data_IF_467726166747
#
_entry.id   IF_467726166747
#
_cell.length_a   1.000
_cell.length_b   1.000
_cell.length_c   1.000
_cell.angle_alpha   90.00
_cell.angle_beta   90.00
_cell.angle_gamma   90.00
#
_symmetry.space_group_name_H-M   'P 1'
#
loop_
_entity.id
_entity.type
_entity.pdbx_description
1 polymer ?
#
# COMPACT_ATOMS: atom_id res chain seq x y z
N UNK A 1 0.29 -13.67 -12.75
CA UNK A 1 0.33 -13.01 -11.47
C UNK A 1 -1.30 -13.01 -11.04
N UNK A 2 -0.84 -13.55 -9.66
CA UNK A 2 -1.83 -13.49 -8.32
C UNK A 2 -3.30 -12.27 -8.31
N UNK A 3 -2.36 -10.92 -8.94
CA UNK A 3 -3.62 -10.19 -9.17
C UNK A 3 -3.96 -10.15 -10.14
N UNK A 4 -4.33 -10.53 -11.15
CA UNK A 4 -4.88 -11.03 -12.28
C UNK A 4 -6.50 -11.70 -12.17
N UNK A 5 -6.09 -12.45 -10.70
CA UNK A 5 -7.35 -13.05 -10.10
C UNK A 5 -7.63 -12.38 -9.59
N UNK A 6 -7.36 -11.71 -8.61
CA UNK A 6 -8.15 -10.76 -7.35
C UNK A 6 -9.03 -10.01 -8.04
N UNK A 7 -9.75 -10.10 -9.36
CA UNK A 7 -10.53 -8.46 -9.88
C UNK A 7 -11.29 -9.41 -11.05
N UNK A 8 -11.51 -10.53 -11.28
CA UNK A 8 -12.31 -11.59 -12.19
C UNK A 8 -13.14 -12.52 -11.45
N UNK A 9 -14.10 -12.85 -12.30
CA UNK A 9 -15.65 -13.82 -11.65
C UNK A 9 -15.17 -14.57 -11.62
N UNK A 10 -15.98 -15.54 -11.28
CA UNK A 10 -15.16 -17.15 -10.75
C UNK A 10 -15.25 -17.94 -12.27
N UNK A 11 -14.22 -18.50 -12.31
CA UNK A 11 -14.16 -20.07 -12.87
C UNK A 11 -13.33 -19.17 -14.25
N UNK A 12 -12.29 -19.92 -14.75
CA UNK A 12 -11.32 -20.37 -15.41
C UNK A 12 -10.10 -21.22 -15.10
N UNK A 13 -10.44 -22.77 -15.26
CA UNK A 13 -9.18 -23.54 -14.87
C UNK A 13 -8.54 -23.46 -15.62
N UNK A 14 -7.12 -23.02 -15.66
CA UNK A 14 -5.81 -23.34 -16.98
C UNK A 14 -5.64 -24.35 -16.21
N UNK A 15 -5.08 -25.58 -17.49
CA UNK A 15 -4.28 -26.60 -16.66
C UNK A 15 -2.74 -26.80 -16.44
N UNK A 16 -2.77 -27.13 -15.39
CA UNK A 16 -1.43 -27.59 -14.38
C UNK A 16 -0.39 -28.36 -15.91
N UNK A 17 0.44 -27.35 -15.82
CA UNK A 17 1.94 -27.64 -16.31
C UNK A 17 2.25 -28.15 -14.31
N UNK A 18 3.18 -29.14 -14.40
CA UNK A 18 3.82 -29.67 -13.38
C UNK A 18 4.70 -28.80 -12.45
N UNK A 19 4.98 -27.40 -13.10
CA UNK A 19 5.98 -26.66 -11.99
C UNK A 19 4.99 -25.68 -10.88
N UNK A 20 5.57 -25.92 -10.20
CA UNK A 20 5.11 -25.67 -8.60
C UNK A 20 5.12 -23.77 -8.72
N UNK A 21 3.91 -23.28 -9.17
CA UNK A 21 4.18 -21.35 -8.63
C UNK A 21 4.61 -21.21 -7.70
N UNK A 22 5.77 -19.98 -7.48
CA UNK A 22 5.87 -19.81 -6.25
C UNK A 22 5.24 -19.28 -5.07
N UNK A 23 4.01 -18.98 -5.89
CA UNK A 23 2.69 -19.13 -4.40
C UNK A 23 2.34 -20.67 -4.00
N UNK A 24 2.34 -21.44 -4.93
CA UNK A 24 1.81 -22.70 -4.46
C UNK A 24 2.84 -23.53 -3.19
N UNK A 25 4.45 -22.90 -3.37
CA UNK A 25 5.17 -23.28 -2.53
C UNK A 25 5.10 -22.34 -1.29
N UNK A 26 5.07 -21.21 -1.74
CA UNK A 26 4.49 -20.71 -0.41
C UNK A 26 3.58 -20.94 0.18
N UNK A 27 2.19 -21.56 -0.43
CA UNK A 27 1.02 -22.08 0.44
C UNK A 27 1.14 -23.11 0.88
N UNK A 28 2.06 -23.99 0.83
CA UNK A 28 2.93 -24.96 1.38
C UNK A 28 3.54 -24.54 2.86
N UNK A 29 3.90 -23.51 3.10
CA UNK A 29 4.79 -23.17 4.20
C UNK A 29 3.51 -22.61 4.92
N UNK A 30 3.82 -22.75 6.34
CA UNK A 30 2.58 -22.75 7.29
C UNK A 30 3.36 -21.08 8.04
N UNK A 31 4.03 -20.63 8.07
CA UNK A 31 5.32 -19.64 8.26
C UNK A 31 4.31 -18.34 7.28
N UNK A 32 4.44 -18.85 6.54
CA UNK A 32 4.27 -18.06 5.28
C UNK A 32 2.92 -17.72 5.30
N UNK A 33 2.26 -18.80 5.42
CA UNK A 33 0.57 -18.53 5.37
C UNK A 33 0.47 -17.69 6.37
N UNK A 34 1.06 -18.02 8.00
CA UNK A 34 0.70 -16.95 9.25
C UNK A 34 1.21 -15.41 8.67
N UNK A 35 2.16 -15.21 7.95
CA UNK A 35 2.87 -13.65 7.74
C UNK A 35 1.64 -13.08 6.73
N UNK A 36 1.45 -14.10 5.63
CA UNK A 36 0.67 -13.16 4.42
C UNK A 36 -0.71 -13.06 5.20
N UNK A 37 -1.43 -13.83 6.10
CA UNK A 37 -2.45 -13.74 6.46
C UNK A 37 -2.56 -12.68 7.29
N UNK A 38 -1.52 -12.46 8.75
CA UNK A 38 -1.07 -11.40 9.23
C UNK A 38 -1.10 -10.09 8.54
N UNK A 39 -0.79 -10.13 7.33
CA UNK A 39 -1.06 -8.85 6.38
C UNK A 39 -2.08 -8.28 6.17
N UNK A 40 -2.42 -9.39 5.59
CA UNK A 40 -3.97 -9.31 4.68
C UNK A 40 -5.04 -9.08 5.91
N UNK A 41 -4.81 -9.26 7.18
CA UNK A 41 -6.38 -9.03 8.16
C UNK A 41 -6.10 -7.65 8.64
N UNK A 42 -4.88 -6.98 8.42
CA UNK A 42 -4.69 -5.52 9.21
C UNK A 42 -5.18 -5.01 7.85
N UNK A 43 -4.76 -5.32 6.70
CA UNK A 43 -5.24 -4.72 5.28
C UNK A 43 -6.54 -4.49 5.81
N UNK A 44 -7.30 -5.68 5.75
CA UNK A 44 -8.91 -5.15 5.66
C UNK A 44 -9.01 -4.57 6.84
N UNK A 45 -9.14 -4.53 8.05
CA UNK A 45 -9.30 -3.98 9.27
C UNK A 45 -9.05 -2.44 9.32
N UNK A 46 -7.86 -1.89 8.17
CA UNK A 46 -7.22 -0.72 8.10
C UNK A 46 -8.44 0.36 7.07
N UNK A 47 -8.76 -0.93 5.87
CA UNK A 47 -9.79 -0.36 5.00
C UNK A 47 -11.07 -0.34 5.68
N UNK A 48 -11.55 -1.33 6.54
CA UNK A 48 -13.10 -0.92 7.03
C UNK A 48 -13.12 0.21 8.01
N UNK A 49 -12.03 0.76 8.88
CA UNK A 49 -11.85 1.50 9.62
C UNK A 49 -11.57 3.06 8.97
N UNK A 50 -10.76 3.25 7.87
CA UNK A 50 -10.50 4.16 6.79
C UNK A 50 -12.15 4.30 6.13
N UNK A 51 -12.83 3.63 5.29
CA UNK A 51 -13.96 3.68 5.21
C UNK A 51 -15.54 3.71 5.76
N UNK A 52 -15.93 3.46 7.77
CA UNK A 52 -16.97 3.81 8.07
C UNK A 52 -16.08 4.96 8.76
N UNK A 53 -15.06 5.17 9.27
CA UNK A 53 -14.84 6.54 10.20
C UNK A 53 -14.76 7.61 9.39
N UNK A 54 -15.21 8.03 8.35
CA UNK A 54 -14.95 9.23 7.25
C UNK A 54 -14.61 10.72 8.13
N UNK A 55 -15.07 10.81 9.58
CA UNK A 55 -14.35 12.18 10.09
C UNK A 55 -13.20 11.94 11.10
N UNK A 56 -12.81 10.67 11.06
CA UNK A 56 -11.38 10.53 11.97
C UNK A 56 -10.59 10.79 10.95
N UNK A 57 -9.51 11.26 12.14
CA UNK A 57 -7.90 11.27 11.29
C UNK A 57 -6.79 10.03 11.04
N UNK A 58 -6.00 10.14 10.99
CA UNK A 58 -4.93 8.93 10.82
C UNK A 58 -4.67 8.31 11.89
N UNK A 59 -4.35 9.30 12.83
CA UNK A 59 -3.91 8.15 14.44
C UNK A 59 -5.25 7.78 14.88
N UNK A 60 -6.64 8.68 14.96
CA UNK A 60 -7.80 7.97 15.29
C UNK A 60 -8.10 6.51 14.40
N UNK A 61 -7.86 6.41 13.43
CA UNK A 61 -7.84 5.13 12.49
C UNK A 61 -7.25 4.14 13.05
N UNK A 62 -5.85 4.59 13.02
CA UNK A 62 -5.09 3.76 13.42
C UNK A 62 -5.29 3.23 15.09
N UNK A 63 -6.04 4.00 15.73
CA UNK A 63 -5.97 3.10 17.20
C UNK A 63 -7.57 2.25 16.88
N UNK A 64 -8.29 2.52 16.13
CA UNK A 64 -9.62 1.46 15.81
C UNK A 64 -8.91 0.24 15.26
N UNK A 65 -8.20 0.55 14.30
CA UNK A 65 -7.05 -0.94 13.44
C UNK A 65 -6.85 -1.82 14.19
N UNK A 66 -5.50 -0.97 15.49
CA UNK A 66 -5.02 -1.75 16.48
C UNK A 66 -6.31 -2.78 17.33
N UNK A 67 -7.34 -1.71 18.05
CA UNK A 67 -8.29 -2.44 18.50
C UNK A 67 -9.26 -3.79 18.15
N UNK A 68 -9.20 -3.01 16.66
CA UNK A 68 -9.90 -4.39 15.75
C UNK A 68 -9.42 -5.65 15.66
N UNK A 69 -8.15 -5.34 15.80
CA UNK A 69 -7.02 -6.69 15.73
C UNK A 69 -6.57 -7.93 17.03
N UNK A 70 -6.70 -6.52 17.64
CA UNK A 70 -6.88 -7.16 19.38
C UNK A 70 -7.84 -8.06 19.25
N UNK A 71 -9.17 -7.71 19.04
CA UNK A 71 -10.08 -8.36 19.44
C UNK A 71 -10.52 -9.82 18.51
N UNK A 72 -9.54 -9.70 17.48
CA UNK A 72 -9.61 -11.29 16.76
C UNK A 72 -9.72 -12.18 17.10
N UNK A 73 -9.24 -12.62 18.87
CA UNK A 73 -9.23 -14.10 19.42
C UNK A 73 -9.01 -13.91 20.70
N UNK A 74 -9.49 -14.83 21.62
CA UNK A 74 -8.74 -14.43 22.57
C UNK A 74 -8.06 -15.57 23.21
N UNK A 75 -7.40 -16.24 22.48
CA UNK A 75 -5.80 -17.11 22.81
C UNK A 75 -5.05 -16.42 21.82
N UNK A 76 -3.51 -16.37 21.80
CA UNK A 76 -2.56 -16.37 20.88
C UNK A 76 -2.55 -17.55 19.64
N UNK A 77 -2.68 -18.78 20.19
CA UNK A 77 -3.18 -19.63 19.32
C UNK A 77 -3.92 -19.67 17.94
N UNK A 78 -5.19 -19.39 18.58
CA UNK A 78 -6.55 -19.39 17.93
C UNK A 78 -6.38 -17.88 16.79
N UNK A 79 -5.61 -17.10 17.48
CA UNK A 79 -5.16 -16.16 16.04
C UNK A 79 -3.87 -16.30 15.07
N UNK A 80 -2.88 -17.28 15.37
CA UNK A 80 -2.02 -18.07 14.87
C UNK A 80 -2.80 -18.70 13.58
N UNK A 81 -3.73 -19.32 14.50
CA UNK A 81 -4.71 -20.40 13.05
C UNK A 81 -5.58 -19.65 11.95
N UNK A 82 -5.80 -18.76 12.54
CA UNK A 82 -6.40 -17.87 11.69
C UNK A 82 -6.04 -17.19 10.57
N UNK A 83 -4.59 -16.65 11.17
CA UNK A 83 -4.11 -15.98 10.05
C UNK A 83 -3.61 -16.84 9.01
N UNK A 84 -3.40 -18.28 9.28
CA UNK A 84 -2.47 -19.28 8.57
C UNK A 84 -3.81 -19.55 7.51
N UNK A 85 -5.44 -19.76 8.42
CA UNK A 85 -6.31 -20.04 6.94
C UNK A 85 -6.67 -19.14 6.17
N UNK A 86 -6.43 -17.38 6.29
CA UNK A 86 -6.82 -16.53 5.27
C UNK A 86 -5.64 -16.38 4.58
N UNK A 87 -4.25 -16.56 4.96
CA UNK A 87 -3.39 -16.89 4.11
C UNK A 87 -3.19 -17.80 3.12
N UNK A 88 -3.79 -18.59 3.52
CA UNK A 88 -3.52 -20.17 2.40
C UNK A 88 -4.77 -19.59 1.55
N UNK A 89 -5.54 -19.03 1.53
CA UNK A 89 -6.77 -18.71 0.80
C UNK A 89 -6.11 -17.30 0.04
N UNK A 90 -5.28 -16.39 0.33
CA UNK A 90 -5.02 -15.40 -0.59
C UNK A 90 -3.40 -15.81 -1.68
N UNK A 91 -2.74 -16.46 -0.58
CA UNK A 91 -1.99 -17.79 -1.65
C UNK A 91 -2.70 -18.48 -2.94
N UNK A 92 -3.94 -19.05 -2.70
CA UNK A 92 -4.62 -19.74 -3.34
C UNK A 92 -5.52 -19.00 -4.51
N UNK A 93 -5.34 -17.85 -4.59
CA UNK A 93 -6.10 -16.88 -5.21
C UNK A 93 -7.71 -16.68 -4.47
N UNK A 94 -7.86 -16.88 -3.50
CA UNK A 94 -9.72 -16.70 -2.90
C UNK A 94 -9.79 -15.59 -2.47
N UNK A 95 -9.81 -14.48 -2.90
CA UNK A 95 -9.87 -13.26 -1.88
C UNK A 95 -11.30 -12.98 -0.97
N UNK A 96 -12.25 -13.70 -1.45
CA UNK A 96 -13.57 -13.41 -1.11
C UNK A 96 -13.36 -14.92 0.02
N UNK A 97 -12.92 -16.03 -0.17
CA UNK A 97 -13.00 -17.00 0.90
C UNK A 97 -12.11 -16.56 1.88
N UNK A 98 -11.01 -15.62 2.35
CA UNK A 98 -9.58 -15.15 2.92
C UNK A 98 -10.45 -14.44 3.94
N UNK A 99 -11.46 -13.11 3.02
CA UNK A 99 -12.18 -12.32 3.99
C UNK A 99 -13.85 -12.94 4.83
N UNK A 100 -14.37 -14.07 3.86
CA UNK A 100 -14.94 -15.24 4.72
C UNK A 100 -14.60 -15.74 6.19
N UNK A 101 -13.21 -16.13 5.77
CA UNK A 101 -12.52 -16.53 7.30
C UNK A 101 -12.34 -15.68 8.26
N UNK A 102 -12.17 -14.56 7.94
CA UNK A 102 -11.49 -13.08 9.02
C UNK A 102 -13.65 -12.92 9.62
N UNK A 103 -13.92 -12.55 8.35
CA UNK A 103 -15.32 -12.54 9.04
C UNK A 103 -16.06 -12.99 10.16
N UNK A 104 -15.74 -14.42 9.75
CA UNK A 104 -16.23 -15.87 10.49
C UNK A 104 -15.46 -15.09 12.00
N UNK A 105 -14.85 -15.08 12.28
CA UNK A 105 -13.74 -14.63 13.56
C UNK A 105 -13.36 -12.89 14.01
N UNK A 106 -13.96 -11.88 13.33
CA UNK A 106 -14.54 -10.25 13.04
C UNK A 106 -15.61 -10.42 12.39
N UNK A 107 -16.88 -10.31 13.02
CA UNK A 107 -17.98 -9.65 11.62
C UNK A 107 -17.92 -8.28 11.54
N UNK A 108 -18.40 -8.01 10.15
CA UNK A 108 -18.05 -6.83 9.39
C UNK A 108 -19.60 -6.20 9.24
N UNK A 109 -20.30 -5.55 9.94
CA UNK A 109 -21.75 -4.92 10.24
C UNK A 109 -22.22 -4.95 8.40
N UNK A 110 -22.80 -5.29 7.76
CA UNK A 110 -23.49 -5.17 5.95
C UNK A 110 -22.30 -5.18 5.57
N UNK A 111 -21.53 -6.34 5.74
CA UNK A 111 -20.30 -6.07 4.85
C UNK A 111 -20.24 -7.87 4.99
N UNK A 112 -20.52 -8.72 3.88
CA UNK A 112 -20.90 -9.89 3.74
C UNK A 112 -19.38 -10.60 2.25
N UNK A 113 -19.38 -9.93 1.85
CA UNK A 113 -17.93 -10.28 0.50
C UNK A 113 -16.85 -8.78 0.68
N UNK A 114 -16.02 -9.34 -0.06
CA UNK A 114 -14.68 -8.30 -0.57
C UNK A 114 -15.58 -6.97 -1.36
N UNK A 115 -16.54 -7.67 -2.35
CA UNK A 115 -17.68 -6.15 -2.90
C UNK A 115 -18.65 -5.88 -2.11
N UNK A 116 -18.87 -6.13 -1.08
CA UNK A 116 -19.48 -4.92 -0.21
C UNK A 116 -18.78 -4.03 0.24
N UNK A 117 -17.86 -4.67 0.85
CA UNK A 117 -16.83 -3.51 1.19
C UNK A 117 -15.92 -2.29 0.23
N UNK A 118 -16.17 -2.94 -1.02
CA UNK A 118 -15.76 -2.15 -1.94
C UNK A 118 -16.58 -0.86 -2.58
N UNK A 119 -18.13 -1.61 -2.43
CA UNK A 119 -19.44 -0.92 -2.75
C UNK A 119 -19.43 0.53 -2.01
N UNK A 120 -18.66 0.40 -0.77
CA UNK A 120 -18.46 1.51 0.64
C UNK A 120 -17.71 2.90 -0.42
N UNK A 121 -16.97 2.86 -0.92
CA UNK A 121 -15.90 3.83 -1.67
C UNK A 121 -16.81 4.04 -3.15
N UNK A 122 -17.53 3.67 -3.58
CA UNK A 122 -18.30 3.92 -4.75
C UNK A 122 -19.40 5.12 -4.14
N UNK A 123 -19.98 4.99 -2.81
CA UNK A 123 -20.80 5.98 -2.29
C UNK A 123 -20.19 6.98 -1.78
N UNK A 124 -18.91 6.81 -1.55
CA UNK A 124 -18.11 7.99 -1.04
C UNK A 124 -17.51 9.11 -2.66
N UNK A 125 -17.18 8.20 -3.96
CA UNK A 125 -16.34 8.63 -4.70
C UNK A 125 -17.52 9.59 -5.34
N UNK A 126 -18.95 9.22 -5.69
CA UNK A 126 -20.46 10.10 -5.75
C UNK A 126 -20.86 11.12 -5.09
N UNK A 127 -20.22 10.96 -3.69
CA UNK A 127 -20.62 12.05 -2.93
C UNK A 127 -19.63 13.27 -3.37
N UNK A 128 -18.47 13.20 -3.99
CA UNK A 128 -16.86 14.01 -3.55
C UNK A 128 -17.94 15.14 -4.83
N UNK A 129 -17.55 16.37 -4.31
CA UNK A 129 -18.46 17.44 -4.91
C UNK A 129 -17.04 17.82 -6.09
N UNK A 130 -17.36 17.79 -7.52
CA UNK A 130 -16.68 17.96 -8.50
C UNK A 130 -16.26 19.66 -8.04
N UNK A 131 -14.61 20.03 -7.94
CA UNK A 131 -14.28 21.39 -7.28
C UNK A 131 -12.87 21.39 -7.45
N UNK A 132 -12.74 22.48 -9.05
CA UNK A 132 -11.77 23.93 -9.22
C UNK A 132 -10.27 23.46 -8.80
N UNK A 133 -9.62 22.87 -9.53
CA UNK A 133 -7.94 22.66 -9.05
C UNK A 133 -7.13 23.01 -10.91
N UNK A 134 -8.05 24.18 -11.17
CA UNK A 134 -7.64 24.80 -12.74
C UNK A 134 -6.60 25.04 -12.34
N UNK A 135 -5.62 25.15 -11.36
CA UNK A 135 -4.25 25.94 -11.16
C UNK A 135 -3.33 24.81 -11.17
N UNK A 136 -4.40 23.51 -10.55
CA UNK A 136 -3.34 21.94 -10.34
C UNK A 136 -2.96 20.80 -11.75
N UNK A 137 -4.16 21.53 -12.71
CA UNK A 137 -4.28 20.75 -13.79
C UNK A 137 -2.99 20.42 -14.77
N UNK A 138 -1.73 21.05 -14.34
CA UNK A 138 -0.74 20.81 -14.66
C UNK A 138 -0.09 19.80 -14.24
N UNK A 139 0.15 20.43 -12.44
CA UNK A 139 0.97 19.13 -11.04
C UNK A 139 0.18 17.92 -11.85
N UNK A 140 -1.16 17.62 -11.83
CA UNK A 140 -1.86 16.38 -11.63
C UNK A 140 -1.38 15.38 -12.60
N UNK A 141 -1.30 16.11 -14.09
CA UNK A 141 -1.45 15.68 -15.24
C UNK A 141 0.06 15.17 -15.52
N UNK A 142 1.50 16.42 -15.06
CA UNK A 142 2.34 15.27 -14.97
C UNK A 142 3.08 14.13 -13.94
N UNK A 143 2.26 14.10 -12.60
CA UNK A 143 2.56 13.09 -11.69
C UNK A 143 1.57 11.83 -12.56
N UNK A 144 0.60 12.18 -12.88
CA UNK A 144 -0.11 10.82 -13.65
C UNK A 144 0.60 10.13 -14.98
N UNK A 145 1.24 10.94 -15.22
CA UNK A 145 2.27 10.33 -16.47
C UNK A 145 3.67 9.80 -15.88
N UNK A 146 3.99 10.40 -14.59
CA UNK A 146 5.33 9.82 -14.23
C UNK A 146 4.70 8.38 -13.68
N UNK A 147 3.36 8.65 -12.83
CA UNK A 147 3.11 7.07 -12.32
C UNK A 147 2.42 6.10 -13.44
N UNK A 148 1.98 6.80 -14.27
CA UNK A 148 1.47 5.80 -15.27
C UNK A 148 0.47 5.27 -14.89
N UNK A 149 -0.83 5.92 -14.24
CA UNK A 149 -1.83 6.11 -13.95
C UNK A 149 -3.22 7.55 -13.97
N UNK A 150 -4.37 6.98 -14.50
CA UNK A 150 -4.68 8.06 -14.99
C UNK A 150 -6.22 7.98 -14.27
N UNK A 151 -5.91 9.01 -12.93
CA UNK A 151 -7.00 9.12 -12.17
C UNK A 151 -8.39 9.36 -12.96
N UNK A 152 -9.63 8.62 -12.32
CA UNK A 152 -10.69 9.28 -13.05
C UNK A 152 -11.15 10.47 -11.69
N UNK A 153 -11.22 10.46 -10.50
CA UNK A 153 -11.06 11.64 -9.85
C UNK A 153 -9.56 12.52 -9.31
N UNK A 154 -9.26 13.57 -9.56
CA UNK A 154 -8.02 14.05 -9.95
C UNK A 154 -7.39 14.54 -8.59
N UNK A 155 -8.83 15.14 -7.46
CA UNK A 155 -9.12 15.47 -6.43
C UNK A 155 -8.14 14.42 -5.21
N UNK A 156 -8.05 12.87 -5.49
CA UNK A 156 -7.45 12.34 -4.77
C UNK A 156 -5.75 11.98 -5.13
N UNK A 157 -5.79 12.38 -6.38
CA UNK A 157 -3.96 12.64 -6.11
C UNK A 157 -3.70 14.14 -5.80
N UNK A 158 -4.34 15.16 -6.34
CA UNK A 158 -3.94 16.49 -5.81
C UNK A 158 -4.07 16.86 -4.08
N UNK A 159 -4.89 16.13 -3.59
CA UNK A 159 -5.00 15.26 -1.69
C UNK A 159 -3.55 14.48 -1.55
N UNK A 160 -3.39 13.25 -2.22
CA UNK A 160 -2.62 12.80 -1.95
C UNK A 160 -0.65 13.47 -1.65
N UNK A 161 -0.96 14.23 -3.02
CA UNK A 161 0.59 15.44 -3.13
C UNK A 161 0.34 16.47 -2.00
N UNK A 162 -0.60 16.70 -0.94
CA UNK A 162 -0.71 17.51 -0.56
C UNK A 162 0.13 17.01 1.49
N UNK A 163 0.94 17.48 1.58
CA UNK A 163 1.49 16.81 3.10
C UNK A 163 0.62 17.43 4.41
N UNK A 164 0.69 16.74 5.22
CA UNK A 164 0.37 17.10 6.58
C UNK A 164 1.08 18.11 6.73
N UNK A 165 -0.13 19.19 7.63
CA UNK A 165 0.46 20.55 8.37
C UNK A 165 0.58 21.39 7.07
N UNK A 166 0.62 20.87 5.37
CA UNK A 166 0.77 22.22 4.27
C UNK A 166 -0.62 23.74 4.71
N UNK A 167 0.47 24.45 4.25
CA UNK A 167 -0.10 25.99 4.19
C UNK A 167 -1.48 26.21 3.88
N UNK A 168 -2.16 26.16 4.97
CA UNK A 168 -3.86 25.80 5.05
C UNK A 168 -4.75 26.79 4.27
N UNK A 169 -5.41 26.43 3.17
CA UNK A 169 -7.12 27.19 3.13
C UNK A 169 -8.04 26.17 3.92
N UNK A 170 -8.97 26.55 4.57
CA UNK A 170 -9.97 26.06 5.26
C UNK A 170 -10.66 24.60 4.60
N UNK A 171 -10.69 24.76 3.49
CA UNK A 171 -11.29 23.47 2.76
C UNK A 171 -10.42 22.66 1.77
N UNK A 172 -9.25 22.37 2.20
CA UNK A 172 -8.41 21.83 1.80
C UNK A 172 -7.79 21.00 2.41
N UNK A 173 -7.72 19.62 1.95
CA UNK A 173 -7.57 18.51 2.64
C UNK A 173 -6.11 17.77 2.69
N UNK A 174 -5.75 17.32 3.93
CA UNK A 174 -3.72 16.61 3.60
C UNK A 174 -4.13 15.21 3.57
N UNK A 175 -2.88 15.10 2.98
CA UNK A 175 -2.73 13.28 2.39
C UNK A 175 -2.72 12.60 3.62
N UNK A 176 -2.63 12.74 4.84
CA UNK A 176 -2.95 11.79 6.17
C UNK A 176 -3.79 10.67 6.18
N UNK A 177 -5.01 10.79 5.87
CA UNK A 177 -6.24 9.86 5.67
C UNK A 177 -5.53 8.83 4.71
N UNK A 178 -5.48 8.78 3.64
CA UNK A 178 -4.65 8.73 2.09
C UNK A 178 -3.22 7.90 2.27
N UNK A 179 -2.22 8.46 3.40
CA UNK A 179 -1.42 7.81 3.87
C UNK A 179 -1.63 6.48 4.47
N UNK A 180 -2.46 6.88 5.47
CA UNK A 180 -2.95 5.41 6.42
C UNK A 180 -3.59 4.49 5.48
N UNK A 181 -4.47 4.76 4.29
CA UNK A 181 -5.01 3.62 3.69
C UNK A 181 -3.88 2.79 2.54
N UNK A 182 -2.68 3.88 2.14
CA UNK A 182 -1.36 3.47 1.64
C UNK A 182 -0.93 2.21 2.25
N UNK A 183 -0.40 2.52 3.88
CA UNK A 183 0.07 1.81 4.65
C UNK A 183 -0.92 0.52 4.71
N UNK A 184 -1.61 0.41 4.54
CA UNK A 184 -2.92 -0.57 4.98
C UNK A 184 -2.17 -1.33 3.92
N UNK A 185 -2.63 -0.76 2.59
CA UNK A 185 -2.62 -1.82 1.26
C UNK A 185 -1.36 -2.02 0.47
N UNK A 186 -0.29 -1.66 1.70
CA UNK A 186 1.20 -1.76 0.99
C UNK A 186 1.61 -3.05 1.42
N UNK A 187 1.02 -3.81 3.05
CA UNK A 187 1.44 -4.16 4.18
C UNK A 187 0.86 -5.91 3.63
N UNK A 188 0.04 -5.84 2.60
CA UNK A 188 -0.45 -6.72 1.43
C UNK A 188 0.15 -7.24 0.22
N UNK A 189 0.73 -5.96 -0.34
CA UNK A 189 1.02 -5.65 -1.29
C UNK A 189 2.61 -6.55 -1.84
N UNK A 190 3.44 -5.89 -0.54
CA UNK A 190 4.27 -5.91 -0.63
C UNK A 190 4.97 -7.82 -0.95
N UNK A 191 4.63 -8.11 0.38
CA UNK A 191 5.23 -9.82 0.46
C UNK A 191 4.61 -10.67 -0.67
N UNK A 192 3.02 -10.40 -1.06
CA UNK A 192 3.01 -10.88 -2.58
C UNK A 192 4.10 -10.98 -3.87
N UNK A 193 4.26 -9.16 -3.61
CA UNK A 193 5.23 -9.10 -5.07
C UNK A 193 6.25 -9.48 -4.64
N UNK A 194 6.90 -9.78 -3.30
CA UNK A 194 8.97 -10.76 -3.03
C UNK A 194 8.02 -12.04 -3.38
N UNK A 195 7.32 -12.85 -3.09
CA UNK A 195 6.60 -14.37 -3.00
C UNK A 195 7.11 -14.54 -4.40
N UNK A 196 6.52 -13.63 -5.23
CA UNK A 196 6.53 -13.70 -7.23
C UNK A 196 7.92 -13.42 -7.69
N UNK A 197 8.60 -13.00 -7.01
CA UNK A 197 10.13 -12.75 -7.35
C UNK A 197 10.87 -14.13 -6.78
N UNK A 198 10.30 -14.81 -6.64
CA UNK A 198 10.99 -16.46 -6.30
C UNK A 198 11.93 -16.18 -5.11
N UNK A 199 12.00 -15.54 -4.31
CA UNK A 199 13.10 -14.95 -3.09
C UNK A 199 12.69 -16.25 -2.22
N UNK A 200 14.49 -16.90 -1.06
CA UNK A 200 13.97 -17.10 -0.30
C UNK A 200 12.86 -16.94 1.07
N UNK A 201 11.66 -17.77 0.78
CA UNK A 201 10.74 -17.47 2.09
C UNK A 201 11.22 -17.78 3.62
N UNK A 202 11.88 -17.85 3.57
CA UNK A 202 12.28 -17.76 5.11
C UNK A 202 12.51 -15.61 5.90
N UNK A 203 13.15 -15.53 4.58
CA UNK A 203 13.29 -13.74 3.96
C UNK A 203 12.31 -13.52 4.13
N UNK A 204 11.28 -13.90 3.78
CA UNK A 204 10.41 -12.84 3.06
C UNK A 204 9.44 -11.61 3.93
N UNK A 205 9.62 -11.87 5.52
CA UNK A 205 9.61 -10.97 6.34
C UNK A 205 10.48 -9.03 5.89
N UNK A 206 11.88 -9.90 5.99
CA UNK A 206 13.06 -8.97 5.94
C UNK A 206 12.78 -8.13 4.34
N UNK A 207 12.13 -8.69 3.82
CA UNK A 207 12.33 -8.02 2.38
C UNK A 207 10.96 -7.33 2.09
N UNK A 208 9.71 -7.96 2.63
CA UNK A 208 8.63 -7.00 2.65
C UNK A 208 9.02 -5.61 3.67
N UNK A 209 9.69 -5.82 4.65
CA UNK A 209 9.85 -4.38 5.77
C UNK A 209 10.83 -3.42 5.31
N UNK A 210 11.79 -3.88 4.85
CA UNK A 210 12.64 -2.96 4.26
C UNK A 210 12.44 -2.58 2.74
N UNK A 211 11.36 -3.11 2.10
CA UNK A 211 11.09 -2.69 0.97
C UNK A 211 9.79 -1.48 0.88
N UNK A 212 9.22 -0.89 1.87
CA UNK A 212 7.65 -0.61 2.49
C UNK A 212 8.45 0.39 3.22
N UNK A 213 9.86 0.59 3.57
CA UNK A 213 10.57 1.32 5.09
C UNK A 213 10.10 2.70 4.01
N UNK A 214 9.90 3.65 5.79
CA UNK A 214 9.90 5.27 5.14
C UNK A 214 11.15 5.74 4.43
N UNK A 215 12.73 4.95 4.37
CA UNK A 215 13.88 5.13 3.17
C UNK A 215 13.53 4.80 2.02
N UNK A 216 12.88 3.82 1.87
CA UNK A 216 12.61 2.88 0.40
C UNK A 216 11.54 3.78 0.17
N UNK A 217 10.19 3.96 0.80
CA UNK A 217 9.54 5.17 0.00
C UNK A 217 10.15 6.53 -0.31
N UNK A 218 10.37 6.67 0.24
CA UNK A 218 11.59 8.40 0.28
C UNK A 218 12.06 7.72 -0.98
N UNK A 219 13.33 7.18 -1.74
CA UNK A 219 14.51 6.99 -2.37
C UNK A 219 12.92 6.63 -3.59
N UNK A 220 11.79 6.17 -3.57
CA UNK A 220 10.87 6.24 -4.56
C UNK A 220 10.70 7.08 -5.30
N UNK A 221 10.11 8.34 -4.14
CA UNK A 221 9.35 9.66 -4.44
C UNK A 221 10.61 10.38 -5.42
N UNK A 222 12.35 10.41 -4.81
CA UNK A 222 13.65 11.21 -5.24
C UNK A 222 13.77 10.90 -6.56
N UNK A 223 14.24 9.15 -6.83
CA UNK A 223 14.33 8.82 -8.07
C UNK A 223 13.32 9.22 -9.40
N UNK A 224 11.90 8.80 -8.87
CA UNK A 224 10.71 9.73 -9.70
C UNK A 224 10.90 10.84 -9.98
N UNK A 225 11.45 11.24 -9.29
CA UNK A 225 11.35 12.99 -8.98
C UNK A 225 10.10 13.62 -8.81
N UNK A 226 8.77 12.89 -7.81
CA UNK A 226 7.97 13.33 -7.31
C UNK A 226 8.07 14.24 -6.63
N UNK A 227 8.82 14.44 -5.42
CA UNK A 227 8.77 15.58 -4.46
C UNK A 227 8.70 16.74 -4.87
N UNK A 228 9.27 17.05 -6.19
CA UNK A 228 9.21 18.63 -7.05
C UNK A 228 7.44 19.01 -6.69
N UNK A 229 6.85 17.63 -6.92
CA UNK A 229 5.25 18.55 -7.46
C UNK A 229 4.15 18.61 -6.12
N UNK A 230 4.94 18.04 -5.02
CA UNK A 230 3.92 18.35 -3.47
C UNK A 230 3.36 19.42 -3.50
N UNK A 231 2.19 19.64 -2.81
CA UNK A 231 1.14 21.14 -3.19
C UNK A 231 1.37 21.85 -1.58
N UNK A 232 1.91 22.67 -1.47
CA UNK A 232 1.80 23.51 -0.11
C UNK A 232 2.87 23.29 0.76
N UNK A 233 3.96 22.42 0.78
CA UNK A 233 4.40 22.00 1.64
C UNK A 233 5.08 23.17 2.46
N UNK A 234 5.37 23.10 3.36
CA UNK A 234 6.08 24.37 4.53
C UNK A 234 7.55 24.44 4.27
N UNK A 235 8.05 25.64 4.77
CA UNK A 235 9.21 25.88 4.61
C UNK A 235 10.34 24.51 5.11
N UNK A 236 9.60 24.22 6.11
CA UNK A 236 10.47 23.43 6.93
C UNK A 236 10.58 22.20 6.37
N UNK A 237 9.14 21.47 5.98
CA UNK A 237 9.33 20.69 4.97
C UNK A 237 10.20 20.59 4.00
N UNK A 238 10.47 21.66 3.05
CA UNK A 238 11.02 21.92 2.22
C UNK A 238 12.22 21.92 2.13
N UNK A 239 12.67 22.29 3.55
CA UNK A 239 14.03 22.42 3.79
C UNK A 239 14.33 20.79 4.10
N UNK A 240 13.87 20.24 4.84
CA UNK A 240 14.40 18.49 4.83
C UNK A 240 14.07 17.65 3.59
N UNK A 241 12.96 17.80 2.84
CA UNK A 241 13.42 17.58 1.58
C UNK A 241 14.80 17.66 0.59
N UNK A 242 15.34 19.27 0.89
CA UNK A 242 15.89 19.31 -0.29
C UNK A 242 17.01 18.94 -0.07
N UNK A 243 17.77 18.36 1.51
CA UNK A 243 18.82 17.95 2.05
C UNK A 243 18.84 16.35 1.63
N UNK A 244 17.06 15.26 1.89
CA UNK A 244 16.82 14.27 1.53
C UNK A 244 17.87 14.42 0.10
N UNK A 245 16.81 15.03 -0.77
CA UNK A 245 17.78 14.84 -1.83
C UNK A 245 19.11 14.93 -2.39
N UNK A 246 19.62 15.69 -1.59
CA UNK A 246 20.98 15.91 -1.53
C UNK A 246 22.24 14.70 -1.15
N UNK A 247 21.71 14.38 -0.25
CA UNK A 247 22.17 13.11 0.93
C UNK A 247 21.68 11.76 -0.12
N UNK A 248 20.46 11.86 -1.03
CA UNK A 248 20.24 10.75 -1.73
C UNK A 248 21.22 10.45 -2.73
N UNK A 249 21.46 11.59 -3.54
CA UNK A 249 22.04 11.71 -4.67
C UNK A 249 24.13 11.44 -4.39
N UNK A 250 24.19 11.79 -3.19
CA UNK A 250 25.68 11.87 -2.87
C UNK A 250 26.00 10.17 -2.47
N UNK A 251 24.84 9.47 -2.09
CA UNK A 251 24.77 7.81 -1.60
C UNK A 251 24.35 7.36 -2.97
N UNK A 252 23.86 7.71 -3.54
CA UNK A 252 24.02 6.94 -4.82
C UNK A 252 25.05 6.62 -5.46
N UNK A 253 25.36 8.27 -6.07
CA UNK A 253 26.99 8.58 -6.62
C UNK A 253 28.18 7.51 -6.23
N UNK A 254 27.93 6.96 -4.43
CA UNK A 254 28.78 6.23 -4.09
C UNK A 254 28.87 4.56 -4.18
N UNK A 255 27.25 4.29 -4.12
CA UNK A 255 26.45 3.24 -4.23
C UNK A 255 26.00 2.80 -4.95
N UNK A 256 25.55 3.30 -6.36
CA UNK A 256 24.94 2.99 -7.52
C UNK A 256 23.62 1.82 -7.53
N UNK A 257 24.74 0.29 -7.34
CA UNK A 257 23.96 -1.12 -7.76
C UNK A 257 23.54 -1.92 -6.01
N UNK A 258 23.72 -0.62 -4.98
CA UNK A 258 23.17 -0.99 -3.52
C UNK A 258 22.47 -0.69 -3.10
N UNK A 259 21.48 -1.31 -1.64
CA UNK A 259 20.72 -0.25 -0.74
C UNK A 259 21.14 1.04 -0.37
N UNK A 260 21.60 1.91 -1.40
CA UNK A 260 22.37 3.28 -0.73
C UNK A 260 21.07 4.09 0.29
N UNK A 261 19.77 3.71 -0.13
CA UNK A 261 18.89 4.58 0.59
C UNK A 261 19.10 4.68 2.06
N UNK A 262 19.36 3.99 2.63
CA UNK A 262 18.65 3.19 4.06
C UNK A 262 19.03 3.95 5.07
N UNK A 263 20.42 4.64 4.61
CA UNK A 263 21.17 5.94 5.63
C UNK A 263 20.78 7.30 4.99
N UNK A 264 19.62 7.43 4.51
CA UNK A 264 19.63 8.57 3.71
C UNK A 264 18.42 9.27 3.97
N UNK A 265 17.50 8.48 5.21
CA UNK A 265 15.65 8.71 5.40
C UNK A 265 15.66 10.35 6.19
N UNK A 266 15.56 11.12 5.52
CA UNK A 266 15.82 12.23 5.91
C UNK A 266 14.16 13.52 6.44
N UNK A 267 13.20 13.01 5.39
CA UNK A 267 11.77 13.62 4.94
C UNK A 267 10.62 12.05 5.13
N UNK A 268 10.22 12.37 6.12
CA UNK A 268 8.85 11.84 6.59
C UNK A 268 7.69 11.97 5.50
N UNK A 269 7.42 13.95 4.84
CA UNK A 269 6.75 13.76 4.29
C UNK A 269 6.46 12.98 2.89
N UNK A 270 7.75 13.02 2.18
CA UNK A 270 8.17 12.06 0.87
C UNK A 270 7.55 10.45 1.28
N UNK A 271 8.21 9.89 1.92
CA UNK A 271 7.26 8.66 2.78
C UNK A 271 5.76 8.61 2.68
N UNK A 272 5.06 9.50 3.37
CA UNK A 272 3.82 9.83 3.40
C UNK A 272 3.27 10.07 2.36
N UNK A 273 3.30 10.56 1.42
CA UNK A 273 2.93 11.35 0.17
C UNK A 273 3.60 9.98 -0.84
N UNK A 274 4.35 9.14 -0.71
CA UNK A 274 4.56 8.03 -1.68
C UNK A 274 3.52 6.75 -1.23
N UNK A 275 3.36 7.08 0.44
CA UNK A 275 1.99 6.10 0.51
C UNK A 275 0.41 6.22 0.08
N UNK A 276 0.19 7.70 0.14
CA UNK A 276 -0.66 8.26 0.16
C UNK A 276 -1.15 8.64 -1.83
N UNK A 277 -0.28 8.30 -2.09
CA UNK A 277 -0.55 8.17 -4.04
C UNK A 277 -0.93 6.75 -4.13
N UNK A 278 -0.40 5.62 -3.34
CA UNK A 278 -1.04 4.23 -3.59
C UNK A 278 -2.47 4.30 -3.29
N UNK A 279 -2.68 4.58 -2.01
CA UNK A 279 -3.91 4.85 -1.43
C UNK A 279 -4.71 5.67 -2.31
N UNK A 280 -4.48 6.82 -2.67
CA UNK A 280 -5.02 7.28 -3.58
C UNK A 280 -5.39 6.97 -5.04
N UNK A 281 -4.38 5.61 -5.80
CA UNK A 281 -4.94 5.01 -6.76
C UNK A 281 -5.62 3.51 -6.39
N UNK A 282 -5.52 3.12 -5.00
CA UNK A 282 -6.59 2.27 -4.49
C UNK A 282 -7.72 2.28 -4.68
N UNK A 283 -8.30 3.66 -3.97
CA UNK A 283 -9.30 4.09 -3.89
C UNK A 283 -10.21 4.47 -5.61
N UNK A 284 -9.08 5.43 -6.29
CA UNK A 284 -9.69 5.42 -7.43
C UNK A 284 -9.96 4.34 -8.34
N UNK A 285 -9.19 2.91 -8.25
CA UNK A 285 -9.59 2.17 -9.24
C UNK A 285 -10.40 1.62 -9.00
N UNK A 286 -11.14 1.52 -7.60
CA UNK A 286 -12.05 0.95 -6.96
C UNK A 286 -11.81 -0.41 -6.10
N UNK A 287 -10.87 -0.36 -5.26
CA UNK A 287 -10.21 -0.92 -4.09
C UNK A 287 -9.43 -2.07 -4.68
N UNK A 288 -8.70 -2.07 -6.07
CA UNK A 288 -8.06 -3.14 -7.07
C UNK A 288 -6.68 -3.07 -6.28
N UNK A 289 -6.53 -4.33 -5.65
CA UNK A 289 -4.52 -4.54 -5.73
C UNK A 289 -3.90 -4.96 -6.74
N UNK A 290 -4.56 -5.07 -7.80
CA UNK A 290 -4.04 -4.89 -9.51
C UNK A 290 -3.09 -3.49 -10.25
N UNK A 291 -3.81 -2.69 -9.64
CA UNK A 291 -3.54 -1.66 -10.24
C UNK A 291 -2.50 -1.17 -9.15
N UNK A 292 -2.54 -1.23 -7.41
CA UNK A 292 -1.15 -1.34 -6.38
C UNK A 292 0.02 -2.03 -7.09
N UNK A 293 -0.10 -3.62 -7.43
CA UNK A 293 0.96 -4.04 -7.77
C UNK A 293 1.78 -3.57 -8.97
N UNK A 294 0.82 -3.11 -10.32
CA UNK A 294 1.34 -2.71 -11.31
C UNK A 294 2.20 -1.27 -11.35
N UNK A 295 1.67 -0.04 -9.89
CA UNK A 295 1.84 0.50 -9.69
C UNK A 295 3.76 0.53 -9.38
N UNK A 296 3.79 -0.74 -8.21
CA UNK A 296 4.71 -1.40 -7.09
C UNK A 296 5.81 -1.32 -8.47
N UNK A 297 5.41 -2.04 -9.38
CA UNK A 297 6.01 -3.00 -9.79
C UNK A 297 6.76 -1.79 -11.44
N UNK A 298 6.26 -0.41 -10.98
CA UNK A 298 6.79 0.37 -12.02
C UNK A 298 7.50 1.40 -11.21
N UNK A 299 7.05 1.77 -10.23
CA UNK A 299 7.75 2.94 -9.56
C UNK A 299 8.56 2.42 -8.69
N UNK A 300 8.55 1.20 -7.85
CA UNK A 300 9.25 0.66 -6.46
C UNK A 300 10.10 -0.67 -6.93
N UNK A 301 9.93 -1.29 -7.96
CA UNK A 301 10.75 -2.07 -8.16
C UNK A 301 11.87 -2.00 -8.93
N UNK A 302 11.88 -0.99 -9.81
CA UNK A 302 13.24 -0.77 -10.26
C UNK A 302 14.05 0.44 -9.24
N UNK A 303 13.48 1.12 -8.12
CA UNK A 303 14.14 1.54 -7.34
C UNK A 303 15.09 0.76 -6.28
N UNK A 304 13.99 -0.30 -5.61
CA UNK A 304 14.22 -1.11 -4.34
C UNK A 304 14.72 -2.38 -4.60
N UNK A 305 13.41 -2.70 -5.96
CA UNK A 305 13.46 -4.43 -5.67
C UNK A 305 14.26 -5.21 -6.25
N UNK A 306 14.83 -4.13 -7.37
CA UNK A 306 16.42 -4.79 -8.44
C UNK A 306 17.68 -4.68 -7.97
N UNK A 307 17.96 -3.37 -6.78
CA UNK A 307 18.98 -3.48 -6.05
C UNK A 307 19.58 -4.11 -4.55
N UNK A 308 18.16 -5.02 -4.31
CA UNK A 308 17.78 -5.55 -3.02
C UNK A 308 18.10 -7.17 -3.55
N UNK A 309 19.59 -7.62 -3.16
CA UNK A 309 20.04 -8.80 -3.48
C UNK A 309 19.72 -9.60 -2.24
N UNK A 310 19.55 -8.99 -0.91
CA UNK A 310 19.15 -9.94 0.56
C UNK A 310 18.50 -8.95 1.07
N UNK A 311 17.56 -8.92 1.83
CA UNK A 311 17.18 -7.84 2.86
C UNK A 311 18.32 -7.11 3.89
N UNK A 312 18.15 -6.06 3.66
CA UNK A 312 19.23 -5.12 4.40
C UNK A 312 19.15 -5.39 5.82
N UNK A 313 20.15 -5.39 6.99
CA UNK A 313 19.69 -5.22 7.86
C UNK A 313 19.20 -3.47 8.38
N UNK A 314 18.00 -3.42 8.97
CA UNK A 314 17.36 -2.42 9.29
C UNK A 314 17.40 -2.27 10.30
#
# INVERSE_FOLDING_TARGET
PLFLTLNLHPCTTVPMAAIQTPYQVAAADLGVQEFVGGCFIKTVLGIDAFLRHKEADSYQLTRIRASAYMVLKPTKKAKKWTKRAVGLHILSSQLNRAFHRLAAVHPFPGINSWRDLAALNHVEQAAAEPATHRHLEHTVAQVEKMIGYCFRNKNLLAQALRPENAERRYWETTNDRLEYLGDAVLETCAPLFWIEQDIDLKTLGGYTMASVCNAALQAVMLEVGLDAYLIGATADQLGDIAKAREEYEVARENNPDGVFWKDTYLSKTLADAMEAIFGAVYLDSGMSFREIYSLFERLHWPVVGRRMSAPPEL
#
